data_IF_640862940465
#
_entry.id   IF_640862940465
#
_cell.length_a   1.000
_cell.length_b   1.000
_cell.length_c   1.000
_cell.angle_alpha   90.00
_cell.angle_beta   90.00
_cell.angle_gamma   90.00
#
_symmetry.space_group_name_H-M   'P 1'
#
loop_
_entity.id
_entity.type
_entity.pdbx_description
1 polymer ?
#
# COMPACT_ATOMS: atom_id res chain seq x y z
N UNK A 1 52.88 -9.65 -9.95
CA UNK A 1 52.27 -8.71 -10.48
C UNK A 1 51.06 -8.55 -9.46
N UNK A 2 51.00 -7.19 -9.05
CA UNK A 2 49.71 -7.41 -7.45
C UNK A 2 48.39 -6.92 -7.72
N UNK A 3 47.43 -7.69 -7.30
CA UNK A 3 46.40 -8.10 -7.86
C UNK A 3 45.22 -7.00 -6.77
N UNK A 4 46.18 -6.90 -5.82
CA UNK A 4 45.29 -5.75 -4.85
C UNK A 4 45.00 -4.44 -5.43
N UNK A 5 45.67 -3.60 -6.36
CA UNK A 5 45.35 -2.64 -6.71
C UNK A 5 44.14 -2.68 -7.89
N UNK A 6 43.84 -3.95 -8.10
CA UNK A 6 42.54 -4.01 -8.97
C UNK A 6 41.02 -4.70 -8.14
N UNK A 7 41.76 -5.56 -7.11
CA UNK A 7 40.77 -6.09 -5.95
C UNK A 7 39.97 -4.61 -5.37
N UNK A 8 40.95 -3.80 -5.23
CA UNK A 8 40.50 -2.61 -4.85
C UNK A 8 39.12 -1.17 -5.30
N UNK A 9 39.56 -1.85 -6.52
CA UNK A 9 38.90 -1.04 -8.07
C UNK A 9 37.55 -1.66 -7.81
N UNK A 10 37.45 -2.44 -8.21
CA UNK A 10 36.07 -3.42 -8.01
C UNK A 10 34.92 -3.34 -7.12
N UNK A 11 35.81 -3.31 -5.38
CA UNK A 11 35.16 -3.43 -4.53
C UNK A 11 34.42 -1.83 -4.52
N UNK A 12 35.41 -0.64 -4.94
CA UNK A 12 34.75 0.87 -4.96
C UNK A 12 34.07 1.40 -6.09
N UNK A 13 33.81 0.11 -7.15
CA UNK A 13 32.90 0.07 -8.32
C UNK A 13 30.98 -0.57 -7.70
N UNK A 14 31.49 -0.97 -6.91
CA UNK A 14 30.22 -2.61 -6.23
C UNK A 14 29.64 -1.06 -5.24
N UNK A 15 30.39 -0.26 -4.56
CA UNK A 15 29.95 0.77 -3.71
C UNK A 15 29.10 1.69 -4.34
N UNK A 16 29.71 2.05 -5.23
CA UNK A 16 29.33 3.39 -5.79
C UNK A 16 27.93 3.15 -7.26
N UNK A 17 27.96 1.56 -7.68
CA UNK A 17 26.51 1.54 -8.20
C UNK A 17 25.62 0.88 -7.28
N UNK A 18 25.96 0.44 -6.34
CA UNK A 18 25.38 -0.25 -4.90
C UNK A 18 24.42 1.26 -4.40
N UNK A 19 25.13 2.58 -4.04
CA UNK A 19 24.97 3.50 -3.60
C UNK A 19 24.04 4.42 -4.41
N UNK A 20 24.53 4.39 -5.39
CA UNK A 20 23.58 5.35 -6.94
C UNK A 20 22.44 4.90 -7.07
N UNK A 21 22.14 3.08 -6.56
CA UNK A 21 20.97 2.16 -7.41
C UNK A 21 19.97 2.94 -5.86
N UNK A 22 20.62 2.92 -4.57
CA UNK A 22 20.01 3.19 -3.33
C UNK A 22 19.34 4.57 -3.53
N UNK A 23 20.27 5.44 -3.82
CA UNK A 23 19.69 6.87 -4.05
C UNK A 23 19.03 7.08 -5.02
N UNK A 24 18.55 6.08 -6.37
CA UNK A 24 17.63 6.31 -7.20
C UNK A 24 16.61 5.57 -6.79
N UNK A 25 16.67 4.54 -5.81
CA UNK A 25 15.24 3.98 -4.85
C UNK A 25 14.62 4.84 -4.57
N UNK A 26 15.46 5.29 -3.49
CA UNK A 26 14.99 6.67 -2.91
C UNK A 26 14.66 8.04 -3.39
N UNK A 27 15.01 8.55 -4.48
CA UNK A 27 14.64 9.51 -5.15
C UNK A 27 12.88 8.99 -5.77
N UNK A 28 12.91 7.87 -6.62
CA UNK A 28 11.91 7.31 -6.92
C UNK A 28 10.62 7.23 -5.79
N UNK A 29 11.04 6.26 -4.67
CA UNK A 29 10.08 6.45 -3.75
C UNK A 29 9.64 8.07 -3.33
N UNK A 30 10.76 9.14 -3.27
CA UNK A 30 10.19 10.30 -2.67
C UNK A 30 9.38 11.13 -3.73
N UNK A 31 9.73 10.63 -5.13
CA UNK A 31 8.49 11.24 -6.38
C UNK A 31 7.15 10.89 -6.09
N UNK A 32 7.21 9.50 -5.69
CA UNK A 32 5.80 8.91 -5.95
C UNK A 32 5.21 9.78 -4.33
N UNK A 33 5.87 9.27 -3.23
CA UNK A 33 5.45 9.89 -2.01
C UNK A 33 5.15 11.42 -2.14
N UNK A 34 5.68 12.40 -2.82
CA UNK A 34 5.19 13.60 -3.66
C UNK A 34 4.07 13.71 -4.30
N UNK A 35 3.70 12.56 -5.31
CA UNK A 35 3.04 12.70 -6.25
C UNK A 35 1.58 12.11 -5.45
N UNK A 36 1.56 11.45 -4.30
CA UNK A 36 0.89 10.71 -3.24
C UNK A 36 -0.20 12.12 -2.51
N UNK A 37 1.18 12.87 -2.29
CA UNK A 37 0.66 13.98 -1.15
C UNK A 37 -0.11 15.39 -2.22
N UNK A 38 0.26 15.37 -2.88
CA UNK A 38 -0.02 16.10 -3.88
C UNK A 38 -1.48 15.18 -4.74
N UNK A 39 -1.49 14.63 -4.76
CA UNK A 39 -2.85 13.84 -5.44
C UNK A 39 -4.33 14.47 -4.53
N UNK A 40 -5.53 13.42 -5.31
CA UNK A 40 -6.76 13.93 -4.50
C UNK A 40 -6.75 13.02 -3.59
N UNK A 41 -6.50 13.75 -2.07
CA UNK A 41 -6.82 13.10 -0.91
C UNK A 41 -8.11 13.03 -0.72
N UNK A 42 -8.44 11.38 -0.39
CA UNK A 42 -9.86 11.25 0.12
C UNK A 42 -9.88 11.43 1.85
N UNK A 43 -8.78 10.56 2.24
CA UNK A 43 -8.31 10.39 3.87
C UNK A 43 -7.09 10.69 4.56
N UNK A 44 -6.91 11.28 5.64
CA UNK A 44 -6.03 11.68 6.29
C UNK A 44 -5.95 11.55 7.60
N UNK A 45 -5.08 10.99 8.50
CA UNK A 45 -5.14 10.91 9.94
C UNK A 45 -4.13 11.40 10.60
N UNK A 46 -3.53 11.61 11.56
CA UNK A 46 -2.58 11.78 12.31
C UNK A 46 -2.91 11.03 13.97
N UNK A 47 -2.41 9.61 14.12
CA UNK A 47 -1.69 9.18 15.74
C UNK A 47 -1.06 10.08 16.43
N UNK A 48 -1.51 10.15 17.25
CA UNK A 48 -1.08 10.55 18.81
C UNK A 48 0.44 9.48 19.36
N UNK A 49 0.65 9.33 19.78
CA UNK A 49 1.73 8.45 20.77
C UNK A 49 1.20 7.22 21.27
N UNK A 50 -0.03 7.69 22.08
CA UNK A 50 -0.57 5.96 22.38
C UNK A 50 -1.44 5.72 21.40
N UNK A 51 -1.86 6.38 20.26
CA UNK A 51 -2.55 5.76 19.51
C UNK A 51 -1.66 4.95 18.36
N UNK A 52 -0.89 5.92 18.19
CA UNK A 52 0.10 5.07 17.42
C UNK A 52 0.82 3.90 18.01
N UNK A 53 1.11 3.52 19.14
CA UNK A 53 1.68 2.43 19.94
C UNK A 53 0.51 1.31 19.87
N UNK A 54 -0.59 1.78 19.60
CA UNK A 54 -1.46 0.91 19.59
C UNK A 54 -2.01 0.07 17.81
N UNK A 55 -1.48 1.32 17.29
CA UNK A 55 -1.70 0.61 15.85
C UNK A 55 -0.77 0.24 15.61
N UNK A 56 0.58 0.03 15.66
CA UNK A 56 1.91 -0.77 15.68
C UNK A 56 1.75 -1.96 16.54
N UNK A 57 1.22 -2.39 17.47
CA UNK A 57 0.93 -3.49 18.16
C UNK A 57 0.33 -4.38 17.35
N UNK A 58 -0.60 -3.62 16.79
CA UNK A 58 -2.05 -4.34 15.96
C UNK A 58 -1.59 -4.78 14.62
N UNK A 59 -1.19 -3.77 14.09
CA UNK A 59 -1.90 -4.03 12.37
C UNK A 59 -0.66 -3.40 11.68
N UNK A 60 0.62 -2.20 12.62
CA UNK A 60 1.74 -2.18 11.54
C UNK A 60 2.84 -2.72 12.85
N UNK A 61 3.19 -3.92 12.57
CA UNK A 61 3.96 -4.97 12.81
C UNK A 61 5.30 -4.42 12.21
N UNK A 62 5.88 -3.54 11.38
CA UNK A 62 6.77 -2.97 10.74
C UNK A 62 7.86 -1.45 11.07
N UNK A 63 6.21 -0.94 11.62
CA UNK A 63 7.08 0.37 12.53
C UNK A 63 7.56 0.28 14.06
N UNK A 64 7.77 1.51 15.00
CA UNK A 64 8.47 1.15 16.01
C UNK A 64 6.88 2.03 16.69
N UNK A 65 6.93 1.69 18.16
CA UNK A 65 5.88 2.14 18.89
C UNK A 65 6.86 3.32 19.25
N UNK A 66 8.09 3.52 19.44
CA UNK A 66 8.52 4.75 20.24
C UNK A 66 8.71 5.93 18.97
N UNK A 67 8.05 5.97 18.04
CA UNK A 67 8.35 7.20 16.84
C UNK A 67 7.41 7.91 17.48
N UNK A 68 6.58 7.98 18.57
CA UNK A 68 5.96 9.03 19.16
C UNK A 68 4.18 9.25 18.62
N UNK A 69 4.09 8.83 17.71
CA UNK A 69 3.07 9.04 16.44
C UNK A 69 3.19 9.23 15.18
N UNK A 70 2.44 8.70 14.02
CA UNK A 70 2.24 8.38 12.54
C UNK A 70 1.12 9.28 11.92
N UNK A 71 1.21 9.13 10.85
CA UNK A 71 0.59 9.85 9.66
C UNK A 71 -0.12 8.83 8.68
N UNK A 72 -1.17 8.99 8.31
CA UNK A 72 -2.19 8.07 7.17
C UNK A 72 -2.41 8.97 6.22
N UNK A 73 -1.97 8.92 4.80
CA UNK A 73 -2.45 9.47 3.85
C UNK A 73 -3.02 8.23 2.29
N UNK A 74 -4.57 8.57 2.74
CA UNK A 74 -4.97 7.47 1.38
C UNK A 74 -5.50 8.36 0.50
N UNK A 75 -5.33 8.18 -0.71
CA UNK A 75 -5.52 8.49 -2.03
C UNK A 75 -5.76 7.70 -3.57
N UNK A 76 -6.46 8.19 -4.60
CA UNK A 76 -6.51 6.78 -5.43
C UNK A 76 -5.95 5.31 -5.68
N UNK A 77 -4.93 6.81 -5.46
CA UNK A 77 -3.17 5.71 -6.54
C UNK A 77 -2.45 5.03 -5.15
N UNK A 78 -2.69 5.87 -3.92
CA UNK A 78 -2.27 4.69 -2.52
C UNK A 78 -2.79 4.82 -1.14
N UNK A 79 -2.01 4.09 -0.46
CA UNK A 79 -1.95 4.63 0.51
C UNK A 79 -0.36 4.57 1.50
N UNK A 80 -0.01 6.13 1.71
CA UNK A 80 0.98 6.03 2.36
C UNK A 80 1.11 6.47 3.91
N UNK A 81 2.02 5.78 5.04
CA UNK A 81 2.20 5.91 6.36
C UNK A 81 3.37 6.22 6.44
N UNK A 82 3.63 7.08 7.47
CA UNK A 82 5.03 7.37 7.81
C UNK A 82 4.81 7.97 9.56
N UNK A 83 6.43 7.45 9.60
CA UNK A 83 6.24 7.94 11.49
C UNK A 83 7.95 8.87 11.42
N UNK A 84 8.11 9.02 12.26
CA UNK A 84 9.74 9.55 12.32
C UNK A 84 10.58 8.78 11.80
N UNK A 85 10.66 7.49 12.17
CA UNK A 85 11.43 6.63 11.29
C UNK A 85 11.37 5.64 10.26
N UNK A 86 9.97 5.18 9.76
CA UNK A 86 10.13 4.65 8.78
C UNK A 86 8.58 4.94 7.75
N UNK A 87 8.96 5.16 6.83
CA UNK A 87 7.82 5.13 5.48
C UNK A 87 7.28 3.90 5.02
N UNK A 88 6.08 3.62 4.76
CA UNK A 88 5.58 2.79 4.15
C UNK A 88 4.65 3.39 3.30
N UNK A 89 5.04 2.59 1.76
CA UNK A 89 4.04 2.86 0.64
C UNK A 89 2.92 1.73 0.31
N UNK A 90 1.95 1.51 -0.53
CA UNK A 90 0.84 0.51 -0.92
C UNK A 90 0.70 1.08 -1.97
N UNK A 91 0.96 1.13 -3.09
CA UNK A 91 0.65 1.89 -4.51
C UNK A 91 -0.58 0.42 -4.85
N UNK A 92 -1.38 1.70 -5.32
CA UNK A 92 -3.12 1.15 -5.81
C UNK A 92 -2.81 1.73 -7.02
N UNK A 93 -1.61 1.91 -7.50
CA UNK A 93 -2.05 2.58 -9.43
C UNK A 93 -1.49 0.97 -10.07
N UNK A 94 -1.80 1.31 -11.48
CA UNK A 94 -1.68 0.22 -12.31
C UNK A 94 -2.68 -0.87 -12.16
N UNK A 95 -2.26 -2.07 -12.21
CA UNK A 95 -3.27 -3.48 -12.41
C UNK A 95 -3.43 -3.49 -11.10
N UNK A 96 -3.38 -2.97 -9.74
CA UNK A 96 -3.50 -3.22 -8.41
C UNK A 96 -5.35 -2.15 -8.25
N UNK A 97 -6.19 -2.48 -7.49
CA UNK A 97 -7.54 -1.97 -7.56
C UNK A 97 -8.02 -2.38 -6.20
N UNK A 98 -8.66 -1.60 -5.55
CA UNK A 98 -9.53 -1.74 -4.16
C UNK A 98 -10.49 -2.17 -4.32
N UNK A 99 -11.16 -3.37 -4.38
CA UNK A 99 -12.19 -4.57 -4.55
C UNK A 99 -13.03 -4.62 -2.93
N UNK A 100 -12.87 -4.42 -1.97
CA UNK A 100 -13.68 -4.01 -0.95
C UNK A 100 -12.92 -2.95 0.50
N UNK A 101 -14.38 -2.07 0.74
CA UNK A 101 -13.59 -1.75 1.49
C UNK A 101 -14.56 -1.66 3.02
N UNK A 102 -14.31 -1.46 4.12
CA UNK A 102 -15.27 -1.53 5.19
C UNK A 102 -14.55 -1.04 6.23
N UNK A 103 -14.98 -0.42 7.27
CA UNK A 103 -15.25 0.49 8.50
C UNK A 103 -16.45 -0.09 9.72
N UNK A 104 -16.04 -0.99 10.64
CA UNK A 104 -17.07 -0.71 11.77
C UNK A 104 -18.10 0.18 12.52
N UNK A 105 -17.15 1.31 12.18
CA UNK A 105 -17.51 2.51 13.34
C UNK A 105 -17.25 2.66 14.41
N UNK A 106 -16.99 1.58 15.37
CA UNK A 106 -16.79 1.36 16.68
C UNK A 106 -14.75 1.72 16.74
N UNK A 107 -14.80 2.08 18.37
CA UNK A 107 -13.37 2.46 18.82
C UNK A 107 -12.30 1.11 19.16
N UNK A 108 -11.22 1.58 17.98
CA UNK A 108 -10.43 0.42 17.86
C UNK A 108 -10.59 -0.72 16.27
N UNK A 109 -11.64 -0.38 15.84
CA UNK A 109 -12.19 -0.98 14.33
C UNK A 109 -11.06 -0.90 14.12
N UNK A 110 -10.15 -1.20 12.98
CA UNK A 110 -9.69 -1.06 11.51
C UNK A 110 -10.89 -0.73 10.45
N UNK A 111 -10.09 0.41 9.80
CA UNK A 111 -10.15 0.25 8.58
C UNK A 111 -10.14 -1.50 7.55
N UNK A 112 -10.87 -1.85 6.86
CA UNK A 112 -10.08 -2.56 6.24
C UNK A 112 -10.24 -2.69 4.47
N UNK A 113 -9.48 -3.03 3.74
CA UNK A 113 -9.16 -2.61 2.66
C UNK A 113 -8.68 -4.33 2.19
N UNK A 114 -9.55 -4.65 0.68
CA UNK A 114 -8.83 -5.87 -0.21
C UNK A 114 -8.81 -4.82 -1.13
N UNK A 115 -6.85 -5.22 -1.53
CA UNK A 115 -6.38 -5.12 -3.07
C UNK A 115 -6.30 -5.89 -4.04
N UNK A 116 -6.47 -6.48 -5.10
CA UNK A 116 -6.52 -7.53 -6.02
C UNK A 116 -5.87 -6.68 -7.07
N UNK A 117 -5.50 -7.67 -7.46
CA UNK A 117 -4.92 -7.88 -8.89
C UNK A 117 -4.37 -9.07 -9.66
N UNK A 118 -4.30 -8.90 -11.15
CA UNK A 118 -4.02 -9.91 -11.76
C UNK A 118 -2.71 -9.88 -12.28
N UNK A 119 -1.75 -11.00 -12.69
CA UNK A 119 -0.68 -11.43 -13.43
C UNK A 119 -0.72 -12.63 -14.48
N UNK A 120 -0.70 -11.49 -16.35
CA UNK A 120 -1.01 -12.35 -17.03
C UNK A 120 0.15 -12.76 -17.88
N UNK A 121 0.82 -13.91 -17.46
CA UNK A 121 2.51 -14.56 -17.99
C UNK A 121 1.74 -14.81 -19.67
N UNK A 122 3.09 -14.30 -20.11
CA UNK A 122 2.90 -14.60 -21.84
C UNK A 122 4.67 -15.25 -22.41
N UNK A 123 3.94 -15.98 -23.34
CA UNK A 123 4.81 -17.02 -23.88
C UNK A 123 5.94 -16.48 -24.74
N UNK A 124 7.01 -16.48 -25.06
CA UNK A 124 8.10 -15.64 -25.80
C UNK A 124 7.34 -15.30 -27.01
N UNK A 125 6.57 -16.47 -27.75
CA UNK A 125 5.52 -16.25 -29.23
C UNK A 125 4.28 -14.49 -28.84
N UNK A 126 4.05 -14.56 -27.38
CA UNK A 126 3.01 -13.69 -27.23
C UNK A 126 1.63 -14.28 -27.13
N UNK A 127 1.53 -15.55 -26.70
CA UNK A 127 0.61 -16.41 -26.60
C UNK A 127 0.26 -16.08 -24.92
N UNK A 128 -1.33 -16.12 -24.61
CA UNK A 128 -1.09 -15.70 -22.78
C UNK A 128 -1.45 -17.46 -22.56
N UNK A 129 -0.01 -17.35 -21.38
CA UNK A 129 0.22 -19.05 -21.09
C UNK A 129 -0.88 -18.92 -19.76
N UNK A 130 -1.10 -18.15 -18.54
CA UNK A 130 -1.58 -18.36 -17.50
C UNK A 130 -2.06 -16.82 -16.78
N UNK A 131 -3.25 -16.62 -16.10
CA UNK A 131 -3.55 -16.05 -15.52
C UNK A 131 -3.26 -16.14 -13.83
N UNK A 132 -2.53 -15.28 -13.64
CA UNK A 132 -2.43 -15.72 -11.82
C UNK A 132 -3.08 -14.07 -10.84
N UNK A 133 -4.24 -14.37 -10.01
CA UNK A 133 -4.98 -13.43 -9.42
C UNK A 133 -4.32 -13.39 -7.84
N UNK A 134 -4.01 -12.38 -7.49
CA UNK A 134 -3.57 -11.88 -6.49
C UNK A 134 -4.50 -11.21 -5.62
N UNK A 135 -4.38 -11.15 -4.23
CA UNK A 135 -5.08 -9.97 -3.36
C UNK A 135 -4.19 -10.43 -2.09
N UNK A 136 -4.09 -8.91 -1.32
CA UNK A 136 -3.50 -8.41 0.02
C UNK A 136 -4.93 -7.67 0.95
N UNK A 137 -5.17 -7.89 1.93
CA UNK A 137 -6.01 -7.27 2.75
C UNK A 137 -5.16 -6.35 4.00
N UNK A 138 -5.44 -5.31 4.10
CA UNK A 138 -5.20 -4.07 4.37
C UNK A 138 -5.58 -3.60 5.25
N UNK A 139 -5.49 -3.66 6.74
CA UNK A 139 -6.11 -3.89 7.91
C UNK A 139 -5.08 -2.16 8.67
N UNK A 140 -6.22 -1.20 8.83
CA UNK A 140 -5.91 0.14 9.58
C UNK A 140 -6.55 0.35 10.40
N UNK A 141 -5.77 0.45 11.71
CA UNK A 141 -6.52 1.05 12.70
C UNK A 141 -6.71 2.41 12.68
N UNK A 142 -8.32 2.76 12.78
CA UNK A 142 -8.86 3.86 12.71
C UNK A 142 -8.85 4.81 14.12
N UNK A 143 -7.78 6.13 13.95
CA UNK A 143 -8.12 6.96 15.22
C UNK A 143 -9.45 7.04 15.88
N UNK A 144 -9.76 7.33 17.01
CA UNK A 144 -11.25 7.89 17.66
C UNK A 144 -11.71 8.62 16.70
N UNK A 145 -11.13 9.48 16.66
CA UNK A 145 -11.62 11.07 16.57
C UNK A 145 -12.07 10.92 14.79
N UNK A 146 -11.48 10.30 13.89
CA UNK A 146 -11.55 9.92 12.64
C UNK A 146 -12.52 8.96 12.12
N UNK A 147 -13.27 8.96 12.71
CA UNK A 147 -14.30 8.22 12.08
C UNK A 147 -15.08 8.19 10.85
N UNK A 148 -15.32 9.85 10.81
CA UNK A 148 -16.11 10.23 9.76
C UNK A 148 -15.05 10.15 8.37
N UNK A 149 -13.81 10.16 8.54
CA UNK A 149 -12.93 10.28 7.59
C UNK A 149 -12.65 8.49 7.17
N UNK A 150 -12.44 7.36 7.84
CA UNK A 150 -13.03 6.57 7.51
C UNK A 150 -13.80 5.93 6.88
N UNK A 151 -15.28 6.32 7.54
CA UNK A 151 -16.75 6.54 6.54
C UNK A 151 -16.61 7.13 5.31
N UNK A 152 -15.88 8.21 4.72
CA UNK A 152 -15.68 8.62 3.95
C UNK A 152 -14.59 7.77 2.52
N UNK A 153 -13.67 7.71 3.21
CA UNK A 153 -12.93 6.58 2.67
C UNK A 153 -13.45 5.20 1.81
N UNK A 154 -14.33 4.55 2.91
CA UNK A 154 -15.08 3.77 2.63
C UNK A 154 -15.94 3.91 1.43
N UNK A 155 -16.92 5.04 1.86
CA UNK A 155 -17.77 5.15 1.03
C UNK A 155 -17.16 5.65 -0.67
N UNK A 156 -15.95 6.48 -0.59
CA UNK A 156 -15.27 6.90 -2.13
C UNK A 156 -14.86 5.47 -2.49
N UNK A 157 -14.22 4.19 -1.95
CA UNK A 157 -13.78 2.94 -2.96
C UNK A 157 -15.35 2.02 -3.11
N UNK A 158 -16.03 1.90 -2.18
CA UNK A 158 -17.10 1.11 -2.79
C UNK A 158 -17.95 1.82 -3.77
N UNK A 159 -17.92 2.93 -4.01
CA UNK A 159 -18.77 4.10 -4.95
C UNK A 159 -17.71 3.61 -6.43
N UNK A 160 -16.46 3.70 -6.49
CA UNK A 160 -15.73 3.42 -7.32
C UNK A 160 -15.71 1.98 -7.56
N UNK A 161 -15.71 1.15 -6.81
CA UNK A 161 -15.62 -0.57 -7.06
C UNK A 161 -17.17 -0.65 -8.20
N UNK A 162 -18.29 -0.47 -7.87
CA UNK A 162 -19.56 -0.13 -8.00
C UNK A 162 -19.73 -0.11 -9.35
N UNK A 163 -18.55 1.22 -9.88
CA UNK A 163 -18.40 2.48 -11.35
C UNK A 163 -18.21 1.70 -12.20
N UNK A 164 -17.03 0.41 -11.76
CA UNK A 164 -15.57 -0.05 -12.13
C UNK A 164 -16.12 -1.84 -12.58
N UNK A 165 -17.61 -2.14 -11.73
CA UNK A 165 -17.75 -3.57 -11.42
C UNK A 165 -17.36 -4.66 -13.26
N UNK A 166 -17.63 -4.40 -14.55
CA UNK A 166 -17.10 -5.54 -15.08
C UNK A 166 -15.51 -4.88 -15.25
N UNK A 167 -14.90 -3.90 -14.73
CA UNK A 167 -13.79 -4.24 -14.99
C UNK A 167 -12.89 -4.66 -14.01
N UNK A 168 -13.65 -4.87 -12.98
CA UNK A 168 -12.91 -4.98 -11.58
C UNK A 168 -13.60 -6.81 -11.38
N UNK A 169 -14.33 -7.11 -12.34
CA UNK A 169 -14.69 -9.15 -12.26
C UNK A 169 -13.43 -9.47 -12.41
N UNK A 170 -12.86 -9.10 -13.48
CA UNK A 170 -11.44 -8.97 -14.76
C UNK A 170 -10.33 -9.59 -13.68
N UNK A 171 -10.12 -8.73 -12.37
CA UNK A 171 -9.36 -9.19 -11.32
C UNK A 171 -10.08 -10.10 -9.90
N UNK A 172 -10.99 -10.56 -10.30
CA UNK A 172 -11.28 -11.43 -9.15
C UNK A 172 -11.61 -13.21 -10.06
N UNK A 173 -10.77 -13.89 -9.48
CA UNK A 173 -10.74 -15.03 -9.67
C UNK A 173 -12.10 -15.94 -9.89
N UNK A 174 -12.50 -16.48 -10.86
CA UNK A 174 -13.93 -17.17 -11.11
C UNK A 174 -14.41 -18.00 -9.94
N UNK A 175 -13.88 -17.82 -9.09
CA UNK A 175 -14.52 -18.67 -7.70
C UNK A 175 -14.14 -17.93 -6.45
N UNK A 176 -13.85 -16.35 -6.82
CA UNK A 176 -14.21 -15.36 -5.24
C UNK A 176 -15.29 -14.36 -5.85
N UNK A 177 -15.80 -13.82 -4.62
CA UNK A 177 -17.06 -12.78 -5.35
C UNK A 177 -15.92 -11.33 -4.56
N UNK A 178 -16.66 -10.68 -5.61
CA UNK A 178 -16.66 -9.17 -5.11
C UNK A 178 -17.71 -8.35 -3.81
N UNK A 179 -16.91 -8.58 -2.64
CA UNK A 179 -17.89 -8.24 -1.40
C UNK A 179 -18.06 -6.68 -1.64
N UNK A 180 -19.03 -5.72 -2.11
CA UNK A 180 -18.95 -4.32 -2.67
C UNK A 180 -20.06 -3.74 -1.27
N UNK A 181 -20.52 -4.50 -0.64
CA UNK A 181 -21.52 -4.54 0.60
C UNK A 181 -20.76 -5.57 2.20
N UNK A 182 -20.74 -4.81 3.04
CA UNK A 182 -19.61 -5.36 3.89
C UNK A 182 -20.44 -6.78 4.52
N UNK A 183 -20.06 -8.11 4.12
CA UNK A 183 -20.04 -8.71 5.07
C UNK A 183 -18.85 -10.12 5.44
N UNK A 184 -17.54 -9.11 4.07
CA UNK A 184 -16.41 -9.93 4.28
C UNK A 184 -15.59 -10.38 5.55
N UNK A 185 -15.32 -11.43 6.12
CA UNK A 185 -14.92 -11.63 7.68
C UNK A 185 -13.05 -11.81 7.80
N UNK A 186 -12.87 -10.46 6.97
CA UNK A 186 -11.47 -10.71 7.01
C UNK A 186 -11.06 -9.68 8.63
#
# INVERSE_FOLDING_TARGET
MSQIPFIAILVLLVVVAGGAYLFYKRRKRSRAIADVLSGNLIGKWSYSGAEWEQAVAEEFSWASASDGGGEIFITAEAIYIRSASSDHLIELNGSKVVTHASYRGAEGSPLKLRVRWKVIEREADGTEQRTKYYKEDYRIRVPIRERAVAEKVVEWFSTLSQKNLDAYADVVGANESISIFGDDSF
#
